data_IF_556958113449
#
_entry.id   IF_556958113449
#
_cell.length_a   1.000
_cell.length_b   1.000
_cell.length_c   1.000
_cell.angle_alpha   90.00
_cell.angle_beta   90.00
_cell.angle_gamma   90.00
#
_symmetry.space_group_name_H-M   'P 1'
#
loop_
_entity.id
_entity.type
_entity.pdbx_description
1 polymer ?
#
# COMPACT_ATOMS: atom_id res chain seq x y z
N UNK A 1 -4.11 3.96 10.92
CA UNK A 1 -5.38 3.09 10.75
C UNK A 1 -5.21 2.85 9.33
N UNK A 2 -6.33 2.20 8.63
CA UNK A 2 -6.46 1.20 7.63
C UNK A 2 -7.60 1.84 6.62
N UNK A 3 -7.20 1.50 5.26
CA UNK A 3 -8.23 1.93 4.38
C UNK A 3 -8.23 0.58 3.55
N UNK A 4 -9.60 0.15 2.78
CA UNK A 4 -9.34 -1.03 1.56
C UNK A 4 -9.93 -0.24 0.57
N UNK A 5 -9.67 -0.85 -0.29
CA UNK A 5 -10.22 -0.94 -1.72
C UNK A 5 -10.04 -1.82 -2.70
N UNK A 6 -11.38 -2.08 -3.66
CA UNK A 6 -10.83 -3.34 -4.76
C UNK A 6 -10.11 -2.90 -5.44
N UNK A 7 -8.88 -3.52 -5.95
CA UNK A 7 -8.17 -3.58 -7.31
C UNK A 7 -8.25 -5.04 -8.03
N UNK A 8 -8.22 -4.40 -9.17
CA UNK A 8 -7.64 -5.72 -10.37
C UNK A 8 -6.42 -6.00 -10.53
N UNK A 9 -5.96 -7.17 -10.15
CA UNK A 9 -4.57 -7.56 -10.03
C UNK A 9 -4.41 -8.85 -10.71
N UNK A 10 -3.03 -9.08 -11.37
CA UNK A 10 -2.71 -10.01 -12.19
C UNK A 10 -2.21 -10.69 -10.93
N UNK A 11 -2.87 -12.11 -11.43
CA UNK A 11 -2.40 -13.13 -10.05
C UNK A 11 -1.60 -14.58 -10.65
N UNK A 12 -0.72 -15.34 -9.94
CA UNK A 12 -0.03 -16.32 -10.58
C UNK A 12 -0.32 -17.75 -9.56
N UNK A 13 -0.17 -18.72 -10.53
CA UNK A 13 -0.28 -20.08 -9.76
C UNK A 13 1.01 -20.41 -9.56
N UNK A 14 1.36 -20.77 -8.36
CA UNK A 14 2.45 -20.95 -7.53
C UNK A 14 2.76 -22.72 -7.56
N UNK A 15 3.52 -22.85 -7.91
CA UNK A 15 3.92 -24.84 -7.38
C UNK A 15 5.15 -24.73 -6.63
N UNK A 16 5.38 -24.73 -5.66
CA UNK A 16 6.58 -23.63 -4.57
C UNK A 16 7.58 -25.09 -4.56
N UNK A 17 7.63 -26.54 -4.62
CA UNK A 17 8.22 -27.86 -4.83
C UNK A 17 9.01 -27.64 -6.55
N UNK A 18 8.14 -27.06 -6.73
CA UNK A 18 8.88 -27.18 -8.64
C UNK A 18 8.97 -25.85 -8.60
N UNK A 19 9.48 -24.50 -7.52
CA UNK A 19 10.19 -23.53 -7.91
C UNK A 19 9.60 -23.02 -9.52
N UNK A 20 7.80 -23.37 -9.61
CA UNK A 20 7.68 -22.70 -11.14
C UNK A 20 6.07 -21.80 -10.44
N UNK A 21 6.35 -20.69 -11.37
CA UNK A 21 4.92 -19.83 -11.30
C UNK A 21 4.13 -20.14 -12.91
N UNK A 22 3.07 -19.94 -12.94
CA UNK A 22 1.54 -20.01 -14.23
C UNK A 22 1.21 -18.97 -14.01
N UNK A 23 1.17 -18.00 -14.85
CA UNK A 23 0.06 -17.06 -15.26
C UNK A 23 -1.35 -17.27 -15.35
N UNK A 24 -2.05 -16.79 -14.21
CA UNK A 24 -3.45 -17.47 -13.51
C UNK A 24 -4.58 -16.21 -13.91
N UNK A 25 -3.95 -15.04 -14.92
CA UNK A 25 -4.53 -13.75 -15.02
C UNK A 25 -4.46 -12.92 -14.55
N UNK A 26 -5.91 -12.50 -14.08
CA UNK A 26 -6.42 -10.97 -13.33
C UNK A 26 -7.63 -11.31 -12.77
N UNK A 27 -7.54 -11.15 -11.02
CA UNK A 27 -8.52 -11.30 -10.49
C UNK A 27 -9.10 -9.70 -9.58
N UNK A 28 -10.33 -9.41 -9.31
CA UNK A 28 -10.75 -8.35 -8.25
C UNK A 28 -10.56 -8.68 -6.72
N UNK A 29 -9.15 -8.24 -6.53
CA UNK A 29 -8.90 -8.58 -4.85
C UNK A 29 -9.04 -7.08 -4.07
N UNK A 30 -9.73 -7.46 -2.51
CA UNK A 30 -9.71 -6.57 -1.61
C UNK A 30 -8.59 -5.83 -0.98
N UNK A 31 -7.67 -5.20 -1.47
CA UNK A 31 -6.37 -4.91 -0.46
C UNK A 31 -6.68 -3.57 0.49
N UNK A 32 -5.78 -4.18 1.76
CA UNK A 32 -5.98 -3.38 2.72
C UNK A 32 -4.57 -2.67 3.02
N UNK A 33 -4.60 -1.35 2.95
CA UNK A 33 -3.46 -0.31 2.67
C UNK A 33 -3.65 0.06 4.46
N UNK A 34 -1.89 0.14 4.81
CA UNK A 34 -2.18 0.63 6.45
C UNK A 34 -0.86 1.60 6.05
N UNK A 35 -0.71 2.74 6.72
CA UNK A 35 0.74 3.62 7.21
C UNK A 35 0.92 3.16 8.47
N UNK A 36 2.36 2.61 8.87
CA UNK A 36 2.98 2.04 9.99
C UNK A 36 3.59 2.72 10.25
N UNK A 37 4.39 3.90 9.68
CA UNK A 37 4.94 5.19 10.40
C UNK A 37 5.55 6.44 9.53
N UNK A 38 5.89 7.36 9.93
CA UNK A 38 6.56 8.36 9.30
C UNK A 38 7.69 7.87 9.25
N UNK A 39 9.04 7.55 7.96
CA UNK A 39 10.10 7.63 7.33
C UNK A 39 10.17 8.73 8.09
N UNK A 40 10.51 10.08 7.03
CA UNK A 40 11.43 10.83 6.82
C UNK A 40 10.09 12.40 6.55
N UNK A 41 10.62 13.64 7.27
CA UNK A 41 9.85 15.06 6.73
C UNK A 41 11.50 15.78 6.24
N UNK A 42 10.68 16.43 5.05
CA UNK A 42 12.03 17.73 4.34
C UNK A 42 11.18 18.94 3.81
N UNK A 43 10.86 19.89 4.75
CA UNK A 43 10.47 21.11 3.79
C UNK A 43 8.74 20.88 4.40
N UNK A 44 8.19 20.70 3.08
CA UNK A 44 6.71 20.75 2.90
C UNK A 44 6.57 19.48 2.51
N UNK A 45 7.23 18.12 2.09
CA UNK A 45 7.36 17.18 1.56
C UNK A 45 7.38 16.21 3.08
N UNK A 46 7.02 14.86 2.77
CA UNK A 46 7.32 14.06 4.11
C UNK A 46 6.54 12.50 3.26
N UNK A 47 7.59 11.47 4.12
CA UNK A 47 7.90 10.11 3.66
C UNK A 47 6.97 8.86 4.45
N UNK A 48 5.85 8.02 4.53
CA UNK A 48 5.62 7.39 5.49
C UNK A 48 5.88 5.72 5.02
N UNK A 49 6.25 5.22 6.14
CA UNK A 49 5.63 3.65 5.42
C UNK A 49 4.95 3.40 5.78
N UNK A 50 3.99 2.12 4.70
CA UNK A 50 2.57 1.33 4.70
C UNK A 50 3.20 0.22 3.98
N UNK A 51 2.25 -0.61 4.49
CA UNK A 51 2.26 -1.76 4.31
C UNK A 51 1.07 -2.22 3.69
N UNK A 52 0.34 -3.49 3.04
CA UNK A 52 -0.54 -4.06 2.66
C UNK A 52 -0.99 -5.16 3.01
N UNK A 53 -2.14 -5.78 2.84
CA UNK A 53 -2.78 -7.06 3.02
C UNK A 53 -3.93 -7.47 2.33
N UNK A 54 -3.57 -8.47 1.17
CA UNK A 54 -4.54 -9.64 0.71
C UNK A 54 -5.36 -10.55 1.41
N UNK A 55 -6.26 -11.04 1.46
CA UNK A 55 -6.74 -12.40 1.59
C UNK A 55 -6.69 -12.75 3.33
N UNK A 56 -5.93 -11.65 3.84
CA UNK A 56 -5.72 -11.77 5.61
C UNK A 56 -4.12 -11.82 5.64
N UNK A 57 -3.26 -11.93 4.10
CA UNK A 57 -2.09 -11.87 4.31
C UNK A 57 -1.11 -10.65 4.40
N UNK A 58 -0.59 -10.33 5.08
CA UNK A 58 0.06 -8.81 5.33
C UNK A 58 1.59 -9.20 4.75
N UNK A 59 2.09 -8.00 3.65
CA UNK A 59 3.36 -7.81 2.77
C UNK A 59 4.28 -7.98 4.13
N UNK A 60 5.25 -9.04 3.60
CA UNK A 60 6.21 -8.69 5.21
C UNK A 60 7.27 -7.93 4.94
N UNK A 61 7.06 -6.85 3.57
CA UNK A 61 7.74 -5.49 3.40
C UNK A 61 6.76 -4.16 3.63
N UNK A 62 7.62 -3.32 3.95
CA UNK A 62 6.85 -2.00 4.03
C UNK A 62 7.32 -0.91 2.45
N UNK A 63 6.43 -0.21 2.28
CA UNK A 63 6.89 0.45 1.08
C UNK A 63 6.75 2.11 1.69
N UNK A 64 7.51 3.02 0.89
CA UNK A 64 7.47 4.10 0.98
C UNK A 64 6.85 4.87 0.07
N UNK A 65 6.07 6.15 0.71
CA UNK A 65 5.26 6.89 -0.10
C UNK A 65 5.52 8.43 0.17
N UNK A 66 5.68 8.98 -0.43
CA UNK A 66 5.98 10.80 -0.43
C UNK A 66 4.60 11.34 -0.75
N UNK A 67 4.88 12.32 0.06
CA UNK A 67 3.66 13.29 0.04
C UNK A 67 3.64 14.62 0.28
N UNK A 68 2.90 15.68 0.47
CA UNK A 68 2.75 17.67 0.74
C UNK A 68 2.19 17.02 1.66
N UNK A 69 2.73 17.91 2.87
CA UNK A 69 2.37 17.89 4.48
C UNK A 69 2.41 18.92 4.72
N UNK A 70 1.48 20.25 5.19
CA UNK A 70 1.01 21.16 5.66
C UNK A 70 1.48 21.44 6.65
N UNK A 71 2.04 20.97 7.42
CA UNK A 71 3.00 20.63 8.77
C UNK A 71 1.61 21.01 10.25
N UNK A 72 0.61 20.68 9.89
CA UNK A 72 -0.96 20.66 10.65
C UNK A 72 -1.36 19.38 10.64
N UNK A 73 -1.83 18.96 12.00
CA UNK A 73 -2.53 17.53 12.47
C UNK A 73 -1.14 16.64 12.89
N UNK A 74 -1.63 15.30 12.60
CA UNK A 74 -0.78 14.30 12.60
C UNK A 74 -0.40 13.68 10.91
N UNK A 75 1.25 13.48 11.27
CA UNK A 75 1.55 13.31 9.54
C UNK A 75 1.46 11.86 8.77
N UNK A 76 0.88 11.18 10.11
CA UNK A 76 0.20 10.02 9.88
C UNK A 76 -1.37 9.65 8.62
N UNK A 77 -1.74 10.49 9.71
CA UNK A 77 -3.27 10.61 8.92
C UNK A 77 -3.23 11.32 7.85
N UNK A 78 -2.24 12.45 7.52
CA UNK A 78 -1.97 12.89 6.21
C UNK A 78 -2.02 12.13 5.27
N UNK A 79 -0.39 11.25 5.45
CA UNK A 79 -0.14 10.53 4.79
C UNK A 79 -0.89 8.94 4.10
N UNK A 80 -1.65 8.54 5.35
CA UNK A 80 -2.92 8.02 4.94
C UNK A 80 -4.12 8.58 4.01
N UNK A 81 -4.45 9.93 4.19
CA UNK A 81 -5.48 10.81 3.40
C UNK A 81 -4.94 10.44 1.99
N UNK A 82 -3.22 10.91 1.95
CA UNK A 82 -2.37 11.01 0.35
C UNK A 82 -2.36 9.87 -0.34
N UNK A 83 -1.87 8.49 0.20
CA UNK A 83 -2.32 7.66 0.13
C UNK A 83 -3.32 6.95 -1.02
N UNK A 84 -4.14 7.15 0.32
CA UNK A 84 -5.65 6.64 -0.09
C UNK A 84 -6.36 7.77 -1.70
N UNK A 85 -5.71 8.79 -1.66
CA UNK A 85 -6.10 9.75 -2.69
C UNK A 85 -5.49 9.40 -4.17
N UNK A 86 -4.30 9.50 -3.75
CA UNK A 86 -3.40 8.49 -5.20
C UNK A 86 -3.76 7.27 -5.95
N UNK A 87 -4.46 6.49 -5.16
CA UNK A 87 -5.44 5.48 -5.84
C UNK A 87 -6.87 5.78 -6.51
N UNK A 88 -7.21 6.90 -6.17
CA UNK A 88 -8.64 7.26 -6.87
C UNK A 88 -8.54 8.42 -8.36
N UNK A 89 -6.81 8.80 -8.68
CA UNK A 89 -6.64 9.56 -9.75
C UNK A 89 -6.27 7.96 -10.87
N UNK A 90 -6.73 6.71 -10.79
CA UNK A 90 -6.22 5.76 -12.24
C UNK A 90 -7.98 5.23 -12.04
#
# INVERSE_FOLDING_TARGET
MSFTITQKLAVNKSYPELLLETDEGFEDAEVTYEVVALERMSGTTATVWYTHSVDGQTSAWKRQFDFEYDGTGSPIEAGELALKESFSIL
#
